data_IF_256342086699
#
_entry.id   IF_256342086699
#
_cell.length_a   1.000
_cell.length_b   1.000
_cell.length_c   1.000
_cell.angle_alpha   90.00
_cell.angle_beta   90.00
_cell.angle_gamma   90.00
#
_symmetry.space_group_name_H-M   'P 1'
#
loop_
_entity.id
_entity.type
_entity.pdbx_description
1 polymer ?
#
# COMPACT_ATOMS: atom_id res chain seq x y z
N UNK A 1 14.70 -4.88 11.39
CA UNK A 1 15.91 -3.46 11.69
C UNK A 1 15.28 -3.00 12.71
N UNK A 2 16.25 -2.80 13.63
CA UNK A 2 16.07 -1.86 14.89
C UNK A 2 16.43 -0.43 14.95
N UNK A 3 15.97 0.71 15.58
CA UNK A 3 16.43 1.93 15.79
C UNK A 3 16.84 2.14 17.22
N UNK A 4 17.68 3.07 17.58
CA UNK A 4 17.46 3.34 19.07
C UNK A 4 17.32 4.61 19.28
N UNK A 5 16.32 4.89 20.37
CA UNK A 5 15.42 6.46 20.66
C UNK A 5 16.16 7.10 21.64
N UNK A 6 16.64 8.01 21.43
CA UNK A 6 17.31 8.80 22.62
C UNK A 6 16.26 9.41 23.65
N UNK A 7 15.51 8.63 24.49
CA UNK A 7 15.00 9.29 25.79
C UNK A 7 15.59 9.99 26.86
N UNK A 8 15.46 11.28 26.24
CA UNK A 8 15.95 12.54 27.16
C UNK A 8 16.54 12.33 28.89
N UNK A 9 17.40 12.42 28.52
CA UNK A 9 18.49 12.01 30.05
C UNK A 9 19.31 12.58 30.06
N UNK A 10 20.15 12.94 30.51
CA UNK A 10 22.11 13.38 30.75
C UNK A 10 22.86 12.33 30.75
N UNK A 11 22.65 11.04 30.47
CA UNK A 11 23.15 10.16 30.20
C UNK A 11 23.97 9.89 28.62
N UNK A 12 23.14 10.36 27.76
CA UNK A 12 23.40 10.27 26.49
C UNK A 12 23.90 8.96 25.88
N UNK A 13 22.72 8.53 26.11
CA UNK A 13 22.46 6.29 26.16
C UNK A 13 21.61 6.30 25.51
N UNK A 14 21.13 5.71 24.57
CA UNK A 14 19.75 5.40 24.11
C UNK A 14 18.83 3.88 24.99
N UNK A 15 17.91 4.52 25.63
CA UNK A 15 16.87 3.89 26.50
C UNK A 15 16.20 2.26 25.99
N UNK A 16 15.86 2.97 24.63
CA UNK A 16 14.90 1.72 24.18
C UNK A 16 15.43 1.54 22.44
N UNK A 17 14.89 0.06 22.49
CA UNK A 17 15.06 -0.58 21.09
C UNK A 17 13.95 -0.22 20.32
N UNK A 18 13.59 0.35 18.99
CA UNK A 18 12.33 0.02 18.86
C UNK A 18 12.43 -0.47 17.27
N UNK A 19 11.32 -0.87 16.44
CA UNK A 19 11.55 -1.52 15.45
C UNK A 19 11.47 -0.03 13.97
N UNK A 20 12.09 -0.27 13.01
CA UNK A 20 11.85 0.67 11.97
C UNK A 20 10.77 0.85 11.62
N UNK A 21 10.47 1.69 11.07
CA UNK A 21 9.08 2.05 10.48
C UNK A 21 8.87 0.91 9.11
N UNK A 22 10.09 0.58 8.36
CA UNK A 22 10.53 0.06 7.19
C UNK A 22 10.35 -1.40 7.41
N UNK A 23 10.64 -1.78 8.42
CA UNK A 23 10.64 -2.96 9.09
C UNK A 23 9.75 -3.80 8.52
N UNK A 24 10.24 -5.25 7.81
CA UNK A 24 9.27 -6.41 7.21
C UNK A 24 10.09 -7.11 7.69
N UNK A 25 9.64 -8.48 8.67
CA UNK A 25 9.49 -9.54 8.72
C UNK A 25 9.92 -10.46 7.52
N UNK A 26 8.91 -10.41 6.54
CA UNK A 26 9.45 -11.94 5.88
C UNK A 26 9.01 -10.79 4.39
N UNK A 27 10.00 -11.11 3.39
CA UNK A 27 9.81 -10.32 2.00
C UNK A 27 10.41 -11.51 1.41
N UNK A 28 9.80 -12.09 -0.03
CA UNK A 28 9.95 -13.14 -1.15
C UNK A 28 9.58 -12.38 -2.10
N UNK A 29 10.73 -13.07 -3.11
CA UNK A 29 10.62 -12.67 -4.93
C UNK A 29 10.53 -13.60 -5.42
N UNK A 30 9.77 -13.66 -6.48
CA UNK A 30 10.30 -14.61 -7.43
C UNK A 30 9.89 -14.05 -8.97
N UNK A 31 11.44 -14.26 -9.66
CA UNK A 31 11.20 -13.88 -10.72
C UNK A 31 11.42 -15.14 -11.35
N UNK A 32 10.89 -14.84 -12.94
CA UNK A 32 10.44 -15.68 -13.91
C UNK A 32 10.62 -14.51 -15.21
N UNK A 33 11.87 -15.21 -15.77
CA UNK A 33 12.12 -14.91 -17.01
C UNK A 33 12.56 -15.76 -18.02
N UNK A 34 11.47 -15.96 -19.28
CA UNK A 34 11.82 -16.83 -20.69
C UNK A 34 12.15 -16.02 -21.73
N UNK A 35 13.22 -16.22 -22.68
CA UNK A 35 13.09 -15.90 -23.58
C UNK A 35 12.89 -17.54 -24.98
N UNK A 36 12.47 -16.99 -25.94
CA UNK A 36 12.15 -18.19 -26.90
C UNK A 36 13.36 -17.63 -27.87
N UNK A 37 14.44 -18.31 -28.36
CA UNK A 37 15.54 -18.58 -29.10
C UNK A 37 15.27 -17.81 -30.67
N UNK A 38 15.94 -17.52 -31.48
CA UNK A 38 15.30 -17.27 -32.92
C UNK A 38 14.65 -18.31 -33.72
N UNK A 39 13.68 -19.27 -33.10
CA UNK A 39 13.33 -20.43 -33.64
C UNK A 39 11.79 -19.97 -34.57
N UNK A 40 12.07 -20.56 -35.40
CA UNK A 40 10.99 -20.72 -36.69
C UNK A 40 9.69 -20.59 -35.92
N UNK A 41 8.54 -19.60 -36.15
CA UNK A 41 7.09 -19.71 -35.72
C UNK A 41 6.73 -18.84 -34.67
N UNK A 42 5.51 -19.16 -34.71
CA UNK A 42 4.63 -17.92 -33.93
C UNK A 42 6.01 -17.20 -32.61
N UNK A 43 6.47 -18.02 -31.59
CA UNK A 43 7.12 -17.66 -30.46
C UNK A 43 8.64 -17.15 -31.21
N UNK A 44 8.93 -17.31 -32.26
CA UNK A 44 10.23 -16.68 -32.40
C UNK A 44 10.14 -14.79 -31.60
N UNK A 45 11.70 -14.89 -31.58
CA UNK A 45 11.93 -13.75 -30.71
C UNK A 45 10.86 -13.28 -29.52
N UNK A 46 10.24 -14.11 -28.92
CA UNK A 46 9.27 -13.57 -27.54
C UNK A 46 9.86 -13.98 -26.62
N UNK A 47 9.55 -12.80 -25.93
CA UNK A 47 10.30 -13.03 -24.07
C UNK A 47 8.95 -13.19 -23.26
N UNK A 48 9.07 -13.45 -21.93
CA UNK A 48 7.97 -13.46 -21.10
C UNK A 48 8.88 -13.28 -19.88
N UNK A 49 7.94 -12.23 -19.12
CA UNK A 49 8.67 -11.95 -17.86
C UNK A 49 7.59 -12.24 -16.76
N UNK A 50 7.67 -12.73 -15.47
CA UNK A 50 7.14 -12.74 -14.34
C UNK A 50 7.76 -12.26 -12.99
N UNK A 51 7.25 -11.36 -12.44
CA UNK A 51 8.02 -10.71 -11.41
C UNK A 51 6.99 -10.96 -10.42
N UNK A 52 7.09 -11.49 -9.07
CA UNK A 52 5.86 -11.96 -8.24
C UNK A 52 6.55 -11.28 -6.75
N UNK A 53 6.19 -10.84 -6.19
CA UNK A 53 6.38 -9.63 -5.18
C UNK A 53 5.44 -10.12 -3.54
N UNK A 54 6.18 -10.24 -2.42
CA UNK A 54 5.30 -10.99 -1.64
C UNK A 54 6.25 -10.14 0.00
N UNK A 55 5.36 -9.21 0.57
CA UNK A 55 5.60 -8.67 1.37
C UNK A 55 4.95 -8.63 3.06
N UNK A 56 5.57 -9.03 4.17
CA UNK A 56 4.67 -8.62 5.44
C UNK A 56 4.58 -7.42 5.49
N UNK A 57 3.26 -6.76 6.38
CA UNK A 57 3.63 -5.72 6.35
C UNK A 57 4.35 -4.93 7.02
N UNK A 58 4.93 -3.56 6.75
CA UNK A 58 5.24 -2.63 7.36
C UNK A 58 4.78 -1.85 8.89
N UNK A 59 6.03 -1.84 10.17
CA UNK A 59 5.41 -1.04 11.25
C UNK A 59 4.73 0.07 11.06
N UNK A 60 3.90 0.06 12.38
CA UNK A 60 3.14 1.71 12.66
C UNK A 60 3.11 1.78 14.31
N UNK A 61 3.08 2.97 14.46
CA UNK A 61 2.77 3.07 15.95
C UNK A 61 1.64 2.87 16.34
N UNK A 62 1.10 1.97 17.17
CA UNK A 62 -0.70 2.22 17.89
C UNK A 62 -0.43 3.97 18.16
N UNK A 63 -2.01 4.38 18.06
CA UNK A 63 -2.38 5.51 18.65
C UNK A 63 -3.88 4.99 19.35
N UNK A 64 -4.23 5.81 20.17
CA UNK A 64 -5.46 6.56 20.90
C UNK A 64 -6.16 7.80 20.41
N UNK A 65 -7.34 7.84 19.79
CA UNK A 65 -7.44 8.95 19.42
C UNK A 65 -8.35 9.67 20.68
N UNK A 66 -7.90 10.67 21.05
CA UNK A 66 -8.78 11.80 21.88
C UNK A 66 -9.22 12.89 21.34
N UNK A 67 -10.72 12.99 21.67
CA UNK A 67 -11.24 14.07 20.97
C UNK A 67 -12.10 14.77 22.12
N UNK A 68 -11.96 15.86 22.22
CA UNK A 68 -12.78 16.80 23.12
C UNK A 68 -13.77 17.41 22.27
N UNK A 69 -14.81 17.80 23.02
CA UNK A 69 -16.12 17.85 22.15
C UNK A 69 -15.76 19.50 21.33
N UNK A 70 -14.90 19.94 21.81
CA UNK A 70 -14.50 21.15 20.69
C UNK A 70 -12.77 21.44 19.88
N UNK A 71 -13.51 20.24 18.78
CA UNK A 71 -12.96 20.53 17.86
C UNK A 71 -11.27 19.36 17.67
N UNK A 72 -10.30 19.68 18.62
CA UNK A 72 -9.38 18.87 18.59
C UNK A 72 -9.17 17.62 18.75
N UNK A 73 -9.23 16.62 17.67
CA UNK A 73 -8.26 15.39 17.67
C UNK A 73 -6.74 15.37 17.90
N UNK A 74 -6.72 14.55 18.96
CA UNK A 74 -5.17 14.71 19.53
C UNK A 74 -4.79 13.05 19.29
N UNK A 75 -4.22 12.89 18.75
CA UNK A 75 -3.48 11.03 18.62
C UNK A 75 -2.11 10.94 19.37
N UNK A 76 -2.27 10.08 20.29
CA UNK A 76 -1.67 10.08 21.59
C UNK A 76 -0.97 7.92 20.89
N UNK A 77 0.83 7.87 20.93
CA UNK A 77 0.73 6.83 20.95
C UNK A 77 -0.12 5.75 22.12
N UNK A 78 -0.56 4.95 21.83
CA UNK A 78 -0.83 3.71 22.53
C UNK A 78 -0.48 2.42 22.76
N UNK A 79 0.94 2.67 22.17
CA UNK A 79 1.85 1.35 22.07
C UNK A 79 3.27 1.75 21.86
N UNK A 80 4.31 1.17 22.27
CA UNK A 80 5.90 0.82 22.08
C UNK A 80 6.11 1.49 20.33
N UNK A 81 6.72 2.20 19.96
CA UNK A 81 7.17 2.68 18.46
C UNK A 81 6.89 1.49 17.57
N UNK A 82 6.52 1.87 16.52
CA UNK A 82 6.47 0.95 15.54
C UNK A 82 5.93 -0.41 15.73
N UNK A 83 5.32 -0.71 16.73
CA UNK A 83 4.62 -2.13 17.34
C UNK A 83 3.61 -3.01 16.65
N UNK A 84 2.83 -2.11 15.71
CA UNK A 84 1.90 -2.59 14.74
C UNK A 84 2.57 -2.64 13.85
N UNK A 85 1.92 -3.67 12.66
CA UNK A 85 1.98 -4.58 11.81
C UNK A 85 0.91 -3.82 10.58
N UNK A 86 1.29 -4.10 9.45
CA UNK A 86 0.14 -2.99 8.44
C UNK A 86 0.15 -4.45 7.77
N UNK A 87 -1.46 -4.66 6.75
CA UNK A 87 -1.07 -6.18 6.09
C UNK A 87 -0.27 -6.08 5.22
N UNK A 88 0.02 -7.69 5.08
CA UNK A 88 0.96 -7.90 4.18
C UNK A 88 0.31 -8.11 2.35
N UNK A 89 1.29 -7.51 1.86
CA UNK A 89 1.08 -7.18 0.59
C UNK A 89 1.58 -8.53 -0.38
N UNK A 90 0.67 -8.79 -1.61
CA UNK A 90 1.31 -9.87 -2.91
C UNK A 90 1.42 -8.86 -4.12
N UNK A 91 2.11 -8.52 -4.92
CA UNK A 91 2.30 -7.97 -6.26
C UNK A 91 2.38 -9.01 -6.99
N UNK A 92 2.12 -9.19 -8.70
CA UNK A 92 2.35 -9.91 -9.54
C UNK A 92 2.32 -9.12 -10.79
N UNK A 93 3.82 -9.08 -11.29
CA UNK A 93 3.94 -7.93 -12.64
C UNK A 93 4.29 -8.92 -13.93
N UNK A 94 3.62 -8.85 -15.08
CA UNK A 94 3.54 -9.57 -16.07
C UNK A 94 4.10 -8.79 -17.16
N UNK A 95 5.35 -9.45 -18.07
CA UNK A 95 5.55 -8.84 -19.27
C UNK A 95 5.52 -10.27 -20.25
N UNK A 96 4.76 -9.37 -21.29
CA UNK A 96 5.71 -10.32 -22.66
C UNK A 96 5.90 -9.37 -24.07
N UNK A 97 7.07 -9.42 -24.65
CA UNK A 97 7.59 -8.94 -25.65
C UNK A 97 7.79 -9.35 -26.99
N UNK A 98 7.85 -9.08 -27.82
CA UNK A 98 8.14 -9.73 -29.04
C UNK A 98 8.46 -8.96 -30.25
N UNK A 99 9.74 -8.98 -30.98
CA UNK A 99 10.43 -8.23 -31.43
C UNK A 99 10.15 -8.98 -32.97
N UNK A 100 10.49 -7.91 -34.27
CA UNK A 100 10.21 -7.78 -35.49
C UNK A 100 11.10 -7.77 -36.41
N UNK A 101 11.76 -8.62 -36.95
CA UNK A 101 12.77 -7.65 -38.20
C UNK A 101 12.27 -7.12 -39.28
N UNK A 102 11.99 -6.40 -39.77
CA UNK A 102 11.47 -6.07 -41.14
C UNK A 102 12.26 -4.96 -41.83
N UNK A 103 13.46 -5.70 -42.51
CA UNK A 103 14.24 -5.29 -43.55
C UNK A 103 14.91 -4.45 -43.27
N UNK A 104 15.74 -4.20 -42.09
CA UNK A 104 16.97 -2.94 -41.73
C UNK A 104 16.14 -2.42 -40.68
N UNK A 105 15.05 -2.93 -40.06
CA UNK A 105 14.29 -2.59 -39.03
C UNK A 105 13.68 -3.78 -37.74
N UNK A 106 14.21 -3.16 -36.47
CA UNK A 106 13.33 -3.85 -35.42
C UNK A 106 12.75 -3.38 -34.67
N UNK A 107 11.44 -3.70 -34.75
CA UNK A 107 10.03 -3.30 -33.93
C UNK A 107 9.84 -4.08 -32.82
N UNK A 108 10.28 -3.89 -31.96
CA UNK A 108 9.87 -4.59 -29.88
C UNK A 108 8.37 -4.04 -29.80
N UNK A 109 7.43 -5.27 -29.91
CA UNK A 109 5.87 -4.35 -29.28
C UNK A 109 6.23 -5.28 -27.82
N UNK A 110 5.23 -4.59 -26.72
CA UNK A 110 5.44 -5.18 -25.68
C UNK A 110 3.99 -4.84 -25.50
N UNK A 111 3.32 -5.48 -23.87
CA UNK A 111 2.34 -5.69 -23.18
C UNK A 111 2.80 -6.01 -21.96
N UNK A 112 2.76 -5.01 -21.21
CA UNK A 112 3.01 -5.36 -19.38
C UNK A 112 1.96 -4.81 -19.05
N UNK A 113 1.42 -6.00 -17.88
CA UNK A 113 0.61 -5.80 -17.02
C UNK A 113 0.92 -5.83 -15.36
N UNK A 114 0.86 -4.35 -14.49
CA UNK A 114 1.34 -4.68 -13.40
C UNK A 114 -0.24 -4.83 -12.36
N UNK A 115 0.55 -5.23 -10.96
CA UNK A 115 -0.54 -5.74 -10.38
C UNK A 115 -1.85 -6.66 -11.16
N UNK A 116 -1.35 -7.97 -11.75
CA UNK A 116 -1.94 -8.37 -12.65
C UNK A 116 -2.83 -9.47 -11.84
N UNK A 117 -2.91 -9.69 -10.37
CA UNK A 117 -3.77 -10.16 -9.71
C UNK A 117 -4.91 -9.06 -8.83
N UNK A 118 -4.87 -7.98 -9.47
CA UNK A 118 -5.56 -7.04 -8.90
C UNK A 118 -5.97 -6.97 -7.01
N UNK A 119 -4.87 -6.85 -6.79
CA UNK A 119 -4.89 -7.46 -5.18
C UNK A 119 -4.69 -5.66 -4.68
N UNK A 120 -5.38 -5.31 -3.70
CA UNK A 120 -5.54 -3.96 -3.36
C UNK A 120 -4.59 -3.91 -2.06
N UNK A 121 -3.16 -3.32 -2.32
CA UNK A 121 -2.09 -3.62 -1.45
C UNK A 121 -2.13 -1.92 -0.59
N UNK A 122 -2.15 -2.24 1.07
CA UNK A 122 -2.57 -1.25 1.82
C UNK A 122 -0.95 -0.18 1.69
N UNK A 123 -1.36 1.05 1.38
CA UNK A 123 -0.05 1.94 1.72
C UNK A 123 0.00 2.50 2.97
N UNK A 124 -0.85 2.88 3.74
CA UNK A 124 -1.03 3.45 5.28
C UNK A 124 -2.55 2.96 5.63
N UNK A 125 -2.03 2.92 6.95
CA UNK A 125 -3.60 2.49 7.68
C UNK A 125 -3.71 4.04 8.90
N UNK A 126 -4.60 3.78 9.64
CA UNK A 126 -5.05 4.31 10.63
C UNK A 126 -4.65 4.67 11.81
N UNK A 127 -3.42 4.73 12.49
CA UNK A 127 -3.07 4.41 13.77
C UNK A 127 -3.61 3.80 14.39
N UNK A 128 -5.10 4.45 15.02
CA UNK A 128 -6.03 3.92 15.96
C UNK A 128 -6.30 2.33 16.00
N UNK A 129 -6.49 2.33 14.50
CA UNK A 129 -7.18 0.92 14.32
C UNK A 129 -6.24 -0.01 13.65
N UNK A 130 -5.31 0.59 12.95
CA UNK A 130 -4.51 -0.34 12.23
C UNK A 130 -5.20 -0.79 10.61
N UNK A 131 -6.59 -0.09 10.42
CA UNK A 131 -7.63 -0.39 9.29
C UNK A 131 -7.13 1.02 8.00
N UNK A 132 -7.06 0.26 7.03
CA UNK A 132 -7.13 1.33 5.91
C UNK A 132 -8.45 2.28 6.01
N UNK A 133 -9.58 2.43 6.60
CA UNK A 133 -10.80 2.61 5.93
C UNK A 133 -11.89 3.25 7.11
N UNK A 134 -11.03 2.42 8.48
CA UNK A 134 -11.63 2.89 10.40
C UNK A 134 -10.71 3.87 11.05
N UNK A 135 -10.49 4.93 11.16
CA UNK A 135 -10.24 5.94 12.23
C UNK A 135 -10.44 5.59 13.58
N UNK A 136 -11.51 4.70 13.78
CA UNK A 136 -11.85 4.95 15.40
C UNK A 136 -12.78 5.61 16.09
N UNK A 137 -13.05 6.35 14.86
CA UNK A 137 -13.45 7.84 16.26
C UNK A 137 -15.12 7.97 16.15
N UNK A 138 -15.62 7.46 14.88
CA UNK A 138 -16.92 6.97 15.67
C UNK A 138 -17.07 5.84 16.70
N UNK A 139 -16.75 5.20 16.68
CA UNK A 139 -16.78 4.50 17.85
C UNK A 139 -16.96 5.06 19.50
N UNK A 140 -15.98 6.55 19.40
CA UNK A 140 -15.80 7.22 21.09
C UNK A 140 -17.21 8.08 21.28
N UNK A 141 -17.02 8.36 22.51
CA UNK A 141 -18.07 9.04 22.90
C UNK A 141 -18.67 10.18 22.08
N UNK A 142 -17.38 11.21 21.85
CA UNK A 142 -17.67 12.38 21.14
C UNK A 142 -17.81 12.55 19.50
N UNK A 143 -17.78 10.79 18.65
CA UNK A 143 -17.99 10.31 17.57
C UNK A 143 -19.47 10.15 17.66
N UNK A 144 -20.08 9.22 18.31
CA UNK A 144 -21.58 8.67 18.85
C UNK A 144 -22.40 10.34 18.74
N UNK A 145 -21.85 11.33 19.33
CA UNK A 145 -22.68 12.26 20.32
C UNK A 145 -22.89 13.30 18.66
N UNK A 146 -21.77 13.01 17.62
CA UNK A 146 -21.53 13.80 16.34
C UNK A 146 -22.87 13.04 15.77
N UNK A 147 -22.64 11.82 15.87
CA UNK A 147 -23.57 11.11 14.86
C UNK A 147 -25.06 11.61 15.11
N UNK A 148 -25.53 11.39 16.72
CA UNK A 148 -26.54 11.59 17.11
C UNK A 148 -27.34 13.28 16.23
N UNK A 149 -26.42 14.49 16.77
CA UNK A 149 -26.68 15.16 16.20
C UNK A 149 -26.70 15.33 15.19
N UNK A 150 -25.99 14.89 14.32
CA UNK A 150 -26.15 14.66 12.16
C UNK A 150 -27.73 14.64 11.88
N UNK A 151 -28.00 13.30 12.87
CA UNK A 151 -28.94 12.76 12.49
C UNK A 151 -30.29 13.67 12.60
N UNK A 152 -30.25 14.37 14.09
CA UNK A 152 -31.42 15.43 14.68
C UNK A 152 -31.02 16.39 13.69
N UNK A 153 -30.48 16.77 13.07
CA UNK A 153 -30.20 17.75 12.14
C UNK A 153 -30.90 17.46 10.35
N UNK A 154 -30.51 16.54 10.17
CA UNK A 154 -30.79 16.13 8.76
C UNK A 154 -30.97 14.97 8.48
N UNK A 155 -32.39 14.18 9.02
CA UNK A 155 -32.81 12.67 9.07
C UNK A 155 -32.49 11.94 7.46
N UNK A 156 -32.15 12.71 6.83
CA UNK A 156 -32.55 12.12 5.27
C UNK A 156 -30.82 11.85 5.06
N UNK A 157 -29.89 12.76 5.63
CA UNK A 157 -28.55 12.07 5.54
C UNK A 157 -28.17 10.98 6.20
N UNK A 158 -27.58 9.63 5.70
CA UNK A 158 -27.23 9.11 6.68
C UNK A 158 -25.28 9.55 6.83
N UNK A 159 -25.25 9.96 8.06
CA UNK A 159 -23.82 11.05 8.06
C UNK A 159 -22.74 9.91 8.71
N UNK A 160 -23.20 8.65 9.15
CA UNK A 160 -22.52 7.61 9.25
C UNK A 160 -21.16 7.00 8.12
N UNK A 161 -22.44 6.73 6.74
CA UNK A 161 -22.11 6.50 4.93
C UNK A 161 -21.53 7.54 4.90
N UNK A 162 -21.66 9.06 4.75
CA UNK A 162 -20.64 10.09 4.84
C UNK A 162 -19.48 10.03 5.35
N UNK A 163 -19.39 9.89 6.40
CA UNK A 163 -18.05 10.29 7.37
C UNK A 163 -16.99 9.30 6.88
N UNK A 164 -17.59 7.70 6.44
CA UNK A 164 -16.77 6.37 5.89
C UNK A 164 -16.23 6.68 4.69
N UNK A 165 -17.25 7.16 3.92
CA UNK A 165 -16.68 8.01 2.26
C UNK A 165 -15.62 8.48 2.72
N UNK A 166 -15.78 9.11 4.00
CA UNK A 166 -14.41 10.57 3.84
C UNK A 166 -13.03 10.14 4.21
N UNK A 167 -12.92 9.23 4.82
CA UNK A 167 -12.09 8.06 5.27
C UNK A 167 -11.35 7.02 4.49
N UNK A 168 -12.54 6.46 3.42
CA UNK A 168 -11.57 6.07 1.91
C UNK A 168 -10.90 6.98 1.27
N UNK A 169 -9.64 7.22 1.61
CA UNK A 169 -8.64 7.90 0.53
C UNK A 169 -7.79 7.13 -0.28
N UNK A 170 -7.99 7.33 -1.51
CA UNK A 170 -7.75 6.67 -2.58
C UNK A 170 -5.79 6.46 -2.29
N UNK A 171 -5.23 7.32 -1.73
CA UNK A 171 -3.50 7.61 -1.56
C UNK A 171 -3.39 6.07 -0.29
N UNK A 172 -3.88 5.62 0.07
CA UNK A 172 -3.61 4.80 1.47
C UNK A 172 -3.75 3.60 0.53
N UNK A 173 -4.29 3.08 -0.72
CA UNK A 173 -3.96 1.83 -1.89
C UNK A 173 -3.41 2.28 -2.45
N UNK A 174 -2.56 1.28 -2.89
CA UNK A 174 -1.65 0.80 -4.66
C UNK A 174 -2.11 0.94 -5.14
N UNK A 175 -1.45 1.28 -6.43
CA UNK A 175 -2.65 1.50 -7.53
C UNK A 175 -2.97 0.01 -8.02
N UNK A 176 -4.48 0.25 -8.98
CA UNK A 176 -5.07 -0.60 -9.32
C UNK A 176 -4.30 -1.19 -10.49
N UNK A 177 -5.13 -2.84 -11.00
CA UNK A 177 -4.33 -3.34 -12.07
C UNK A 177 -4.27 -2.60 -12.95
N UNK A 178 -2.92 -2.39 -13.70
CA UNK A 178 -3.02 -1.65 -14.95
C UNK A 178 -1.73 -2.02 -16.25
N UNK A 179 -2.57 -1.80 -17.38
CA UNK A 179 -2.05 -2.34 -18.40
C UNK A 179 -1.42 -1.40 -19.27
N UNK A 180 -0.31 -1.62 -19.95
CA UNK A 180 0.41 -0.31 -20.52
C UNK A 180 0.84 -2.06 -21.70
N UNK A 181 0.72 -0.54 -23.14
CA UNK A 181 0.96 -1.72 -24.61
C UNK A 181 1.65 -0.24 -25.05
N UNK A 182 2.98 -0.77 -25.41
CA UNK A 182 4.10 0.07 -26.46
C UNK A 182 4.74 -0.65 -27.08
N UNK A 183 5.55 -0.03 -28.34
CA UNK A 183 6.69 -0.43 -29.09
C UNK A 183 7.39 0.24 -29.33
N UNK A 184 9.10 -0.59 -29.31
CA UNK A 184 10.19 0.71 -29.66
C UNK A 184 10.41 0.29 -31.31
N UNK A 185 11.29 1.09 -31.84
CA UNK A 185 11.55 1.15 -33.19
C UNK A 185 13.19 1.28 -33.27
N UNK A 186 13.68 0.43 -33.85
CA UNK A 186 15.35 0.67 -34.11
C UNK A 186 15.73 0.38 -35.29
N UNK A 187 16.79 1.14 -35.88
CA UNK A 187 17.28 1.18 -37.39
C UNK A 187 18.74 1.55 -37.62
#
# INVERSE_FOLDING_TARGET
NFYVTWIGTDDGYPKAMNRLDYDQTHTANVILDWRSPEATGVLANTGFNAVMSFGSGTRFTPSQIYSTVFENRWEFPAGPVNSGTMPAYTNLDLRVDKAFNLGGLVANGYISVFNALDTEQVNAVYNGTGNVDEDGWVATEPGQQWLANALATNPDVNAAALYQDNLAFPSRWSAPRTVRVGMNISF
#
